data_IF_123052323581
#
_entry.id   IF_123052323581
#
_cell.length_a   1.000
_cell.length_b   1.000
_cell.length_c   1.000
_cell.angle_alpha   90.00
_cell.angle_beta   90.00
_cell.angle_gamma   90.00
#
_symmetry.space_group_name_H-M   'P 1'
#
loop_
_entity.id
_entity.type
_entity.pdbx_description
1 polymer ?
#
# COMPACT_ATOMS: atom_id res chain seq x y z
N UNK A 1 12.33 20.59 23.76
CA UNK A 1 12.90 19.78 23.49
C UNK A 1 11.57 18.73 22.06
N UNK A 2 11.68 19.37 21.06
CA UNK A 2 10.56 18.57 20.37
C UNK A 2 11.21 17.76 20.19
N UNK A 3 10.16 16.18 20.23
CA UNK A 3 10.73 14.82 19.75
C UNK A 3 10.74 14.72 18.40
N UNK A 4 11.63 14.92 17.19
CA UNK A 4 11.95 14.59 15.94
C UNK A 4 10.48 13.83 15.20
N UNK A 5 9.61 14.31 14.41
CA UNK A 5 8.71 13.44 14.07
C UNK A 5 8.91 12.66 13.11
N UNK A 6 8.69 11.24 13.19
CA UNK A 6 9.25 10.17 12.34
C UNK A 6 8.63 10.37 10.92
N UNK A 7 10.16 9.93 10.24
CA UNK A 7 10.25 10.55 8.31
C UNK A 7 9.00 9.24 8.20
N UNK A 8 7.42 9.26 7.49
CA UNK A 8 6.85 8.68 7.11
C UNK A 8 7.32 8.10 5.89
N UNK A 9 7.10 6.53 5.42
CA UNK A 9 7.56 6.16 4.61
C UNK A 9 6.41 4.96 4.59
N UNK A 10 6.50 3.75 3.63
CA UNK A 10 5.38 3.08 3.08
C UNK A 10 5.35 1.99 4.17
N UNK A 11 4.15 1.95 4.69
CA UNK A 11 3.51 0.42 5.45
C UNK A 11 3.37 -0.74 4.52
N UNK A 12 4.01 -1.82 5.02
CA UNK A 12 3.64 -3.29 4.53
C UNK A 12 4.53 -3.38 3.35
N UNK A 13 5.66 -2.43 2.99
CA UNK A 13 6.16 -2.54 1.89
C UNK A 13 6.95 -3.94 1.12
N UNK A 14 7.84 -4.67 2.49
CA UNK A 14 8.76 -5.60 2.41
C UNK A 14 7.66 -6.66 1.63
N UNK A 15 6.45 -7.02 2.79
CA UNK A 15 5.48 -8.00 2.39
C UNK A 15 4.72 -7.74 1.08
N UNK A 16 4.88 -6.11 0.76
CA UNK A 16 4.08 -6.90 -0.28
C UNK A 16 4.86 -6.88 -1.59
N UNK A 17 6.11 -6.70 -1.47
CA UNK A 17 7.06 -7.14 -2.38
C UNK A 17 6.98 -8.73 -2.83
N UNK A 18 7.22 -9.33 -1.27
CA UNK A 18 7.70 -10.39 -0.83
C UNK A 18 6.13 -11.28 -1.58
N UNK A 19 5.12 -10.94 -1.14
CA UNK A 19 3.29 -11.75 -2.27
C UNK A 19 3.78 -11.21 -3.23
N UNK A 20 4.30 -10.51 -4.02
CA UNK A 20 4.42 -9.98 -5.12
C UNK A 20 5.08 -10.96 -6.37
N UNK A 21 6.69 -11.10 -5.38
CA UNK A 21 7.43 -11.86 -5.77
C UNK A 21 6.34 -13.64 -6.36
N UNK A 22 5.96 -13.94 -4.33
CA UNK A 22 5.69 -15.38 -4.60
C UNK A 22 4.14 -15.66 -5.55
N UNK A 23 3.46 -14.15 -6.02
CA UNK A 23 2.48 -14.46 -6.78
C UNK A 23 3.08 -15.75 -8.03
N UNK A 24 1.67 -16.51 -8.43
CA UNK A 24 2.42 -17.21 -9.98
C UNK A 24 1.15 -16.48 -10.70
N UNK A 25 0.65 -15.20 -10.56
CA UNK A 25 -0.19 -14.24 -12.06
C UNK A 25 1.11 -13.57 -12.40
N UNK A 26 -0.09 -13.77 -14.04
CA UNK A 26 0.92 -12.94 -14.96
C UNK A 26 0.55 -11.57 -15.03
N UNK A 27 -0.78 -11.61 -14.68
CA UNK A 27 -1.24 -10.18 -14.89
C UNK A 27 -2.17 -9.94 -13.56
N UNK A 28 -1.95 -8.71 -13.15
CA UNK A 28 -2.46 -7.80 -11.96
C UNK A 28 -3.62 -6.60 -12.76
N UNK A 29 -4.16 -6.42 -11.73
CA UNK A 29 -5.04 -4.86 -11.93
C UNK A 29 -4.41 -4.31 -10.38
N UNK A 30 -4.58 -2.99 -10.89
CA UNK A 30 -3.64 -2.17 -9.86
C UNK A 30 -4.79 -0.83 -9.37
N UNK A 31 -5.02 -0.87 -8.33
CA UNK A 31 -6.04 0.14 -8.04
C UNK A 31 -5.77 0.68 -6.33
N UNK A 32 -6.43 1.67 -6.05
CA UNK A 32 -6.33 2.22 -4.85
C UNK A 32 -7.76 2.42 -4.10
N UNK A 33 -7.34 2.34 -2.52
CA UNK A 33 -8.31 2.82 -1.54
C UNK A 33 -7.80 3.91 -0.95
N UNK A 34 -8.99 4.86 -0.71
CA UNK A 34 -8.63 6.10 0.21
C UNK A 34 -9.21 5.94 1.57
N UNK A 35 -8.44 5.72 2.60
CA UNK A 35 -9.07 5.66 4.00
C UNK A 35 -8.79 6.71 5.28
N UNK A 36 -8.13 7.74 4.36
CA UNK A 36 -7.84 8.86 4.85
C UNK A 36 -8.67 9.53 5.49
N UNK A 37 -10.15 9.65 4.98
CA UNK A 37 -11.17 10.64 5.48
C UNK A 37 -11.79 10.04 6.93
N UNK A 38 -11.08 8.41 7.31
CA UNK A 38 -11.28 7.51 8.15
C UNK A 38 -10.00 7.85 9.60
N UNK A 39 -9.48 8.71 8.83
CA UNK A 39 -7.92 8.93 9.64
C UNK A 39 -7.24 7.42 9.55
N UNK A 40 -6.90 6.77 8.27
CA UNK A 40 -6.64 5.84 7.61
C UNK A 40 -5.63 6.01 7.05
N UNK A 41 -5.04 5.04 5.96
CA UNK A 41 -4.08 5.33 5.17
C UNK A 41 -4.71 5.38 3.15
N UNK A 42 -3.60 5.76 2.94
CA UNK A 42 -4.11 5.76 1.28
C UNK A 42 -3.21 4.04 0.52
N UNK A 43 -4.11 3.14 0.29
CA UNK A 43 -3.64 1.80 -0.13
C UNK A 43 -3.27 2.14 -1.66
N UNK A 44 -2.17 1.44 -1.91
CA UNK A 44 -2.02 0.62 -3.04
C UNK A 44 -2.29 -0.57 -3.24
N UNK A 45 -3.58 -1.41 -3.92
CA UNK A 45 -4.21 -2.49 -3.90
C UNK A 45 -3.42 -3.12 -5.28
N UNK A 46 -3.05 -4.74 -5.04
CA UNK A 46 -2.92 -5.22 -6.52
C UNK A 46 -3.78 -7.13 -6.65
N UNK A 47 -4.84 -6.59 -7.57
CA UNK A 47 -6.02 -7.78 -7.88
C UNK A 47 -5.42 -8.64 -8.75
N UNK A 48 -6.32 -9.38 -8.67
CA UNK A 48 -6.50 -10.82 -10.08
C UNK A 48 -7.53 -9.68 -10.91
N UNK A 49 -7.48 -10.11 -11.73
CA UNK A 49 -8.24 -9.87 -13.31
C UNK A 49 -10.22 -9.42 -13.31
N UNK A 50 -9.91 -10.82 -12.04
CA UNK A 50 -11.40 -10.68 -11.73
C UNK A 50 -11.67 -10.01 -10.60
N UNK A 51 -10.92 -9.19 -9.79
CA UNK A 51 -11.16 -8.33 -9.21
C UNK A 51 -11.49 -8.95 -7.59
N UNK A 52 -11.33 -10.00 -7.52
CA UNK A 52 -12.06 -10.84 -6.64
C UNK A 52 -10.82 -11.31 -5.32
N UNK A 53 -9.55 -11.39 -5.52
CA UNK A 53 -8.76 -11.58 -5.26
C UNK A 53 -7.67 -10.56 -4.94
N UNK A 54 -7.24 -10.15 -3.60
CA UNK A 54 -6.17 -9.71 -3.19
C UNK A 54 -5.17 -10.09 -3.02
N UNK A 55 -4.13 -9.59 -3.74
CA UNK A 55 -2.13 -10.29 -4.11
C UNK A 55 -1.62 -9.34 -3.39
N UNK A 56 -1.37 -8.20 -3.32
CA UNK A 56 -1.05 -7.19 -2.32
C UNK A 56 -1.54 -6.14 -1.88
N UNK A 57 -1.01 -5.42 -0.81
CA UNK A 57 -1.20 -4.53 -0.30
C UNK A 57 -0.15 -3.21 0.20
N UNK A 58 -0.10 -2.30 -0.33
CA UNK A 58 0.87 -1.25 0.61
C UNK A 58 0.50 -0.19 1.16
N UNK A 59 0.57 0.44 2.28
CA UNK A 59 0.17 1.13 2.62
C UNK A 59 1.34 3.12 2.39
N UNK A 60 0.25 3.69 2.20
CA UNK A 60 1.12 5.25 1.48
C UNK A 60 0.59 6.10 2.48
N UNK A 61 1.70 6.60 3.32
CA UNK A 61 1.24 7.97 4.06
C UNK A 61 1.32 9.00 3.47
N UNK A 62 0.93 10.70 3.70
CA UNK A 62 0.94 11.70 2.77
C UNK A 62 2.00 12.19 2.81
N UNK A 63 3.05 12.33 2.18
CA UNK A 63 3.78 12.76 2.59
C UNK A 63 3.68 14.27 2.09
N UNK A 64 3.54 15.13 3.33
CA UNK A 64 3.44 17.12 3.17
C UNK A 64 4.96 17.10 2.84
N UNK A 65 5.29 17.93 1.33
CA UNK A 65 6.45 18.43 1.34
C UNK A 65 6.03 19.73 1.64
N UNK A 66 6.99 20.87 2.43
CA UNK A 66 7.41 22.08 2.44
C UNK A 66 7.84 22.74 1.55
#
# INVERSE_FOLDING_TARGET
MAAGKPRQGPVGFTKAVADLRDTSKEELCIGYVDDRPSGGLKFQVFLTPALDELVACLGVEKIVRD
#
